data_IF_961565533292
#
_entry.id   IF_961565533292
#
_cell.length_a   1.000
_cell.length_b   1.000
_cell.length_c   1.000
_cell.angle_alpha   90.00
_cell.angle_beta   90.00
_cell.angle_gamma   90.00
#
_symmetry.space_group_name_H-M   'P 1'
#
loop_
_entity.id
_entity.type
_entity.pdbx_description
1 polymer ?
#
# COMPACT_ATOMS: atom_id res chain seq x y z
N UNK A 1 31.60 -8.02 9.92
CA UNK A 1 32.05 -7.82 8.78
C UNK A 1 31.61 -6.93 7.87
N UNK A 2 30.59 -6.52 7.70
CA UNK A 2 29.91 -5.63 6.98
C UNK A 2 30.69 -4.19 7.29
N UNK A 3 30.16 -3.67 8.72
CA UNK A 3 31.55 -2.40 9.02
C UNK A 3 32.62 -2.05 9.23
N UNK A 4 33.26 -3.23 8.90
CA UNK A 4 35.00 -3.03 8.51
C UNK A 4 34.95 -2.55 7.22
N UNK A 5 34.33 -3.52 6.25
CA UNK A 5 34.06 -2.69 5.02
C UNK A 5 33.96 -1.54 4.53
N UNK A 6 32.58 -0.88 5.11
CA UNK A 6 32.40 0.34 5.21
C UNK A 6 33.60 1.74 5.40
N UNK A 7 34.43 1.28 6.32
CA UNK A 7 35.20 1.93 6.80
C UNK A 7 36.40 2.32 5.93
N UNK A 8 36.52 1.35 4.45
CA UNK A 8 38.06 1.20 3.74
C UNK A 8 37.47 2.54 2.91
N UNK A 9 38.18 3.61 2.67
CA UNK A 9 38.43 4.79 1.57
C UNK A 9 38.34 4.35 0.09
N UNK A 10 38.66 3.07 -0.20
CA UNK A 10 38.43 2.74 -1.54
C UNK A 10 37.60 1.61 -2.25
N UNK A 11 36.09 1.58 -0.75
CA UNK A 11 34.66 1.02 -1.22
C UNK A 11 33.63 1.81 -1.07
N UNK A 12 33.03 1.71 -1.84
CA UNK A 12 31.44 1.96 -1.85
C UNK A 12 30.58 1.38 -1.31
N UNK A 13 29.91 1.07 -0.38
CA UNK A 13 28.34 -0.01 0.47
C UNK A 13 27.61 1.12 0.26
N UNK A 14 26.94 0.48 -0.78
CA UNK A 14 25.18 0.78 -0.56
C UNK A 14 24.80 -0.27 -0.32
N UNK A 15 23.82 -0.17 1.08
CA UNK A 15 22.96 -1.13 1.47
C UNK A 15 21.67 -0.60 1.06
N UNK A 16 20.72 -1.28 0.51
CA UNK A 16 19.52 -1.47 0.13
C UNK A 16 18.30 -2.33 1.02
N UNK A 17 17.47 -2.15 1.80
CA UNK A 17 16.07 -2.79 2.42
C UNK A 17 14.96 -1.81 2.45
N UNK A 18 14.16 -2.42 2.61
CA UNK A 18 12.53 -1.27 2.94
C UNK A 18 12.49 -1.38 4.84
N UNK A 19 13.37 -2.07 5.49
CA UNK A 19 13.65 -2.06 7.02
C UNK A 19 14.47 -0.41 7.18
N UNK A 20 14.08 0.17 8.42
CA UNK A 20 14.77 1.29 9.00
C UNK A 20 16.47 0.87 8.75
N UNK A 21 17.04 1.81 9.28
CA UNK A 21 18.42 1.62 9.15
C UNK A 21 18.89 0.51 10.67
N UNK A 22 19.49 -0.75 10.66
CA UNK A 22 19.67 -1.05 11.78
C UNK A 22 20.25 -0.82 13.19
N UNK A 23 20.28 -0.76 14.04
CA UNK A 23 21.37 -0.35 15.37
C UNK A 23 22.45 -0.70 15.12
N UNK A 24 22.73 -1.67 14.36
CA UNK A 24 24.55 -2.25 14.43
C UNK A 24 25.04 -1.39 13.43
N UNK A 25 24.50 -0.52 12.10
CA UNK A 25 25.08 0.97 11.57
C UNK A 25 25.49 2.09 12.50
N UNK A 26 24.59 1.80 13.93
CA UNK A 26 24.56 3.21 14.53
C UNK A 26 26.36 4.12 14.60
N UNK A 27 27.10 3.06 14.74
CA UNK A 27 28.46 3.44 14.91
C UNK A 27 29.18 3.84 13.89
N UNK A 28 28.71 4.32 12.48
CA UNK A 28 29.08 4.44 11.26
C UNK A 28 27.82 5.98 10.88
N UNK A 29 26.90 5.58 11.46
CA UNK A 29 25.91 6.73 10.88
C UNK A 29 26.17 8.20 11.35
N UNK A 30 27.80 8.47 12.51
CA UNK A 30 28.27 9.55 12.68
C UNK A 30 28.88 10.04 12.16
N UNK A 31 29.43 9.15 11.11
CA UNK A 31 30.62 9.67 10.25
C UNK A 31 30.38 10.66 9.23
N UNK A 32 31.02 11.58 8.53
CA UNK A 32 30.87 12.11 7.50
C UNK A 32 30.38 11.41 6.08
N UNK A 33 30.83 10.11 6.18
CA UNK A 33 30.98 9.20 4.92
C UNK A 33 29.59 8.71 4.52
N UNK A 34 28.59 8.83 5.56
CA UNK A 34 26.93 7.86 5.87
C UNK A 34 26.29 8.67 5.10
N UNK A 35 25.88 8.63 4.11
CA UNK A 35 24.13 9.16 3.59
C UNK A 35 23.28 8.10 3.36
N UNK A 36 22.11 8.61 3.85
CA UNK A 36 20.57 7.97 4.36
C UNK A 36 20.12 8.61 2.70
N UNK A 37 19.79 7.37 1.76
CA UNK A 37 18.48 8.14 1.14
C UNK A 37 17.18 7.01 1.62
N UNK A 38 15.94 8.31 2.11
CA UNK A 38 15.22 7.90 2.89
C UNK A 38 13.74 7.50 1.45
N UNK A 39 12.91 7.46 1.82
CA UNK A 39 11.74 7.30 0.70
C UNK A 39 11.26 8.19 0.14
N UNK A 40 11.27 9.39 0.93
CA UNK A 40 11.24 10.86 0.45
C UNK A 40 12.11 11.58 -0.60
N UNK A 41 13.15 10.73 -0.83
CA UNK A 41 14.38 11.46 -1.84
C UNK A 41 14.13 10.49 -2.81
N UNK A 42 13.52 9.56 -2.64
CA UNK A 42 13.16 8.72 -3.83
C UNK A 42 11.84 8.88 -5.03
N UNK A 43 11.15 9.37 -4.00
CA UNK A 43 9.62 10.01 -4.68
C UNK A 43 10.29 11.07 -6.09
N UNK A 44 9.12 11.00 -7.05
CA UNK A 44 9.66 11.74 -8.39
C UNK A 44 8.64 13.19 -8.11
N UNK A 45 9.35 14.39 -8.13
CA UNK A 45 9.09 15.51 -7.96
C UNK A 45 8.31 16.01 -9.04
N UNK A 46 8.08 17.52 -9.34
CA UNK A 46 7.12 18.22 -10.28
C UNK A 46 8.21 17.68 -11.33
N UNK A 47 8.70 18.80 -11.60
CA UNK A 47 10.09 18.57 -12.51
C UNK A 47 10.44 17.47 -12.95
N UNK A 48 10.56 15.94 -12.07
CA UNK A 48 11.46 14.85 -12.55
C UNK A 48 9.92 14.10 -13.32
N UNK A 49 8.68 14.55 -12.44
CA UNK A 49 7.52 13.91 -13.49
C UNK A 49 7.26 14.19 -14.95
N UNK A 50 7.84 15.66 -15.15
CA UNK A 50 7.49 16.31 -16.12
C UNK A 50 8.39 15.99 -16.98
N UNK A 51 9.87 15.68 -16.87
CA UNK A 51 10.75 14.64 -17.46
C UNK A 51 10.21 13.64 -17.93
N UNK A 52 9.96 12.69 -16.89
CA UNK A 52 9.61 11.52 -17.43
C UNK A 52 8.46 12.07 -18.75
N UNK A 53 7.10 12.09 -18.45
CA UNK A 53 6.44 12.18 -19.05
C UNK A 53 6.95 12.18 -20.84
N UNK A 54 7.92 13.22 -20.74
CA UNK A 54 8.41 14.36 -21.75
C UNK A 54 9.16 12.95 -22.80
N UNK A 55 10.17 12.41 -21.81
CA UNK A 55 11.13 10.99 -21.82
C UNK A 55 10.49 9.98 -22.46
N UNK A 56 9.16 9.91 -22.30
CA UNK A 56 7.93 8.51 -22.75
C UNK A 56 7.54 9.09 -23.83
N UNK A 57 7.26 10.55 -24.40
CA UNK A 57 6.58 10.94 -25.54
C UNK A 57 5.31 11.17 -25.37
N UNK A 58 4.85 11.10 -23.99
CA UNK A 58 3.20 10.99 -23.70
C UNK A 58 2.82 12.27 -23.61
N UNK A 59 1.52 12.24 -24.68
CA UNK A 59 0.74 13.02 -25.24
C UNK A 59 -0.19 13.30 -24.35
N UNK A 60 -0.16 14.12 -22.78
CA UNK A 60 -0.92 14.34 -22.17
C UNK A 60 -1.58 15.96 -22.33
N UNK A 61 -2.42 16.15 -21.46
CA UNK A 61 -3.26 17.48 -21.40
C UNK A 61 -2.51 17.96 -20.12
N UNK A 62 -3.37 18.97 -19.15
CA UNK A 62 -2.56 19.17 -18.31
C UNK A 62 -3.39 19.01 -16.81
N UNK A 63 -4.56 18.58 -17.36
CA UNK A 63 -5.67 17.92 -16.55
C UNK A 63 -5.32 16.13 -16.27
N UNK A 64 -4.82 15.60 -17.33
CA UNK A 64 -4.68 14.30 -17.35
C UNK A 64 -3.48 14.20 -16.72
N UNK A 65 -2.14 15.30 -16.21
CA UNK A 65 -1.04 15.02 -16.21
C UNK A 65 -0.83 15.27 -14.59
N UNK A 66 -1.83 16.13 -14.37
CA UNK A 66 -2.52 16.59 -12.54
C UNK A 66 -2.70 15.03 -11.93
N UNK A 67 -3.88 14.42 -13.00
CA UNK A 67 -4.52 13.21 -12.61
C UNK A 67 -4.20 12.13 -12.31
N UNK A 68 -2.62 11.73 -13.04
CA UNK A 68 -1.74 10.77 -13.37
C UNK A 68 -0.65 11.34 -12.05
N UNK A 69 -0.15 12.63 -11.94
CA UNK A 69 0.73 12.67 -10.56
C UNK A 69 -0.26 12.47 -9.13
N UNK A 70 -1.60 12.86 -9.21
CA UNK A 70 -2.34 12.55 -8.10
C UNK A 70 -2.15 10.86 -7.98
N UNK A 71 -2.91 9.97 -9.00
CA UNK A 71 -2.27 8.68 -8.96
C UNK A 71 -0.44 8.08 -8.22
N UNK A 72 0.13 8.63 -9.02
CA UNK A 72 1.43 7.56 -8.68
C UNK A 72 1.73 8.75 -7.33
N UNK A 73 1.47 9.57 -6.62
CA UNK A 73 2.32 10.37 -5.66
C UNK A 73 3.64 10.37 -5.61
N UNK A 74 4.21 10.45 -6.70
CA UNK A 74 5.73 10.44 -6.49
C UNK A 74 6.57 9.17 -6.78
N UNK A 75 5.44 8.12 -6.58
CA UNK A 75 6.20 7.02 -6.61
C UNK A 75 7.04 6.17 -7.82
N UNK A 76 7.90 5.99 -8.13
CA UNK A 76 8.46 5.52 -9.73
C UNK A 76 7.74 4.69 -10.05
N UNK A 77 7.50 3.36 -9.69
CA UNK A 77 6.73 2.19 -10.12
C UNK A 77 5.37 2.71 -10.04
N UNK A 78 4.51 3.57 -9.67
CA UNK A 78 3.54 4.31 -10.48
C UNK A 78 3.61 4.99 -11.63
N UNK A 79 4.65 5.59 -11.88
CA UNK A 79 4.68 6.19 -13.06
C UNK A 79 5.01 4.86 -14.20
N UNK A 80 5.76 4.08 -14.10
CA UNK A 80 6.30 3.15 -14.83
C UNK A 80 4.81 2.25 -15.28
N UNK A 81 3.92 1.58 -14.26
CA UNK A 81 2.99 1.28 -14.78
C UNK A 81 1.81 2.06 -15.48
N UNK A 82 1.87 3.30 -15.24
CA UNK A 82 0.76 4.25 -16.10
C UNK A 82 1.77 4.30 -17.37
N UNK A 83 2.81 4.60 -17.80
CA UNK A 83 3.67 4.17 -18.70
C UNK A 83 3.53 3.20 -19.62
N UNK A 84 3.42 2.38 -19.11
CA UNK A 84 2.60 0.83 -19.66
C UNK A 84 1.88 0.97 -20.14
N UNK A 85 0.60 1.00 -19.18
CA UNK A 85 -0.72 1.19 -19.48
C UNK A 85 -1.05 2.12 -20.42
N UNK A 86 0.00 3.54 -20.52
CA UNK A 86 -0.69 4.50 -21.88
C UNK A 86 -0.06 3.93 -22.98
N UNK A 87 1.02 3.52 -23.23
CA UNK A 87 1.71 2.51 -24.22
C UNK A 87 0.90 1.99 -25.28
N UNK A 88 0.40 0.78 -24.14
CA UNK A 88 -0.71 -0.48 -24.53
C UNK A 88 -1.54 0.20 -25.28
N UNK A 89 -2.53 1.14 -24.21
CA UNK A 89 -3.83 2.01 -25.15
C UNK A 89 -3.69 2.56 -26.25
N UNK A 90 -1.90 3.12 -26.28
CA UNK A 90 -1.75 3.87 -27.34
C UNK A 90 -1.90 3.27 -29.04
N UNK A 91 -1.28 1.88 -28.94
CA UNK A 91 -1.38 0.84 -29.61
C UNK A 91 -2.91 0.26 -29.96
N UNK A 92 -3.65 0.57 -29.45
CA UNK A 92 -5.41 -0.15 -29.66
C UNK A 92 -5.57 1.01 -30.20
N UNK A 93 -5.38 2.31 -30.39
CA UNK A 93 -6.38 3.51 -30.91
C UNK A 93 -6.45 3.23 -32.73
N UNK A 94 -6.99 3.87 -33.19
CA UNK A 94 -7.24 3.92 -34.38
C UNK A 94 -6.49 5.41 -35.09
N UNK A 95 -6.23 6.22 -33.87
CA UNK A 95 -5.20 7.38 -34.32
C UNK A 95 -4.09 7.03 -33.00
N UNK A 96 -2.50 6.66 -33.46
CA UNK A 96 -2.16 6.96 -32.08
C UNK A 96 -1.34 8.35 -32.12
N UNK A 97 -1.25 8.78 -32.62
CA UNK A 97 -0.72 9.83 -32.89
C UNK A 97 -1.73 11.33 -31.93
N UNK A 98 -3.15 10.83 -31.74
CA UNK A 98 -3.64 11.85 -30.92
C UNK A 98 -3.30 11.84 -29.54
N UNK A 99 -4.27 12.95 -28.85
CA UNK A 99 -3.83 12.93 -27.26
C UNK A 99 -5.75 11.44 -26.47
N UNK A 100 -5.32 10.78 -25.56
CA UNK A 100 -6.72 10.61 -25.22
C UNK A 100 -7.86 11.41 -24.92
N UNK A 101 -8.81 11.20 -25.01
CA UNK A 101 -10.26 11.98 -24.58
C UNK A 101 -10.28 11.40 -23.07
N UNK A 102 -11.12 12.02 -22.48
CA UNK A 102 -11.13 12.11 -20.88
C UNK A 102 -11.37 10.74 -20.58
N UNK A 103 -12.76 10.16 -21.51
CA UNK A 103 -12.86 8.31 -21.19
C UNK A 103 -12.00 7.47 -21.12
N UNK A 104 -10.87 7.63 -22.57
CA UNK A 104 -9.80 6.88 -22.97
C UNK A 104 -9.09 6.55 -21.60
N UNK A 105 -8.63 8.01 -20.96
CA UNK A 105 -7.74 8.33 -20.14
C UNK A 105 -8.13 7.75 -18.61
N UNK A 106 -9.47 8.05 -18.32
CA UNK A 106 -10.05 6.95 -17.12
C UNK A 106 -9.89 5.85 -17.37
N UNK A 107 -9.94 5.06 -18.61
CA UNK A 107 -10.04 4.16 -18.74
C UNK A 107 -8.70 3.37 -18.19
N UNK A 108 -7.67 3.71 -18.75
CA UNK A 108 -6.40 3.65 -18.40
C UNK A 108 -5.65 4.27 -17.83
N UNK A 109 -6.15 5.18 -16.85
CA UNK A 109 -5.85 5.45 -15.71
C UNK A 109 -6.59 3.95 -14.41
N UNK A 110 -7.72 3.51 -14.73
CA UNK A 110 -7.98 2.34 -13.63
C UNK A 110 -7.43 1.17 -14.15
N UNK A 111 -6.90 0.82 -15.61
CA UNK A 111 -6.25 -0.23 -15.77
C UNK A 111 -5.08 -0.09 -15.54
N UNK A 112 -4.37 1.01 -14.99
CA UNK A 112 -2.99 1.52 -14.61
C UNK A 112 -3.46 0.86 -12.80
N UNK A 113 -4.33 1.46 -12.61
CA UNK A 113 -4.33 0.61 -10.57
C UNK A 113 -4.49 -1.01 -10.69
N UNK A 114 -5.21 -1.70 -12.00
CA UNK A 114 -4.92 -2.99 -11.46
C UNK A 114 -3.61 -3.48 -11.68
N UNK A 115 -3.41 -3.04 -12.64
CA UNK A 115 -1.64 -3.25 -12.95
C UNK A 115 -0.68 -2.89 -11.37
N UNK A 116 -0.57 -1.76 -11.04
CA UNK A 116 -0.14 -1.73 -9.52
C UNK A 116 -0.33 -2.76 -8.71
N UNK A 117 -1.83 -3.21 -8.46
CA UNK A 117 -2.00 -4.29 -7.63
C UNK A 117 -1.41 -5.69 -7.86
N UNK A 118 -1.28 -5.78 -8.98
CA UNK A 118 -1.17 -7.02 -9.57
C UNK A 118 0.62 -7.12 -8.91
N UNK A 119 1.48 -6.16 -9.30
CA UNK A 119 2.77 -5.82 -8.83
C UNK A 119 3.04 -5.83 -7.43
N UNK A 120 1.88 -5.29 -6.78
CA UNK A 120 1.91 -5.36 -5.44
C UNK A 120 1.98 -6.55 -4.41
N UNK A 121 0.85 -7.06 -5.29
CA UNK A 121 0.36 -8.35 -4.87
C UNK A 121 1.68 -9.50 -4.92
N UNK A 122 2.22 -9.26 -6.28
CA UNK A 122 3.85 -10.70 -6.67
C UNK A 122 4.49 -9.52 -5.78
N UNK A 123 4.41 -8.64 -5.55
CA UNK A 123 6.51 -8.47 -5.13
C UNK A 123 6.38 -8.06 -4.08
N UNK A 124 5.42 -7.44 -3.42
CA UNK A 124 5.55 -6.97 -1.78
C UNK A 124 4.49 -8.10 -0.80
N UNK A 125 3.29 -8.23 -1.42
CA UNK A 125 2.50 -9.14 -0.08
C UNK A 125 2.67 -10.31 -0.20
N UNK A 126 2.88 -11.55 -1.72
CA UNK A 126 3.45 -12.63 -1.21
C UNK A 126 4.61 -13.30 -0.85
N UNK A 127 5.45 -12.32 -1.11
CA UNK A 127 6.70 -11.94 0.28
C UNK A 127 6.59 -12.22 1.56
N UNK A 128 4.68 -11.72 2.13
CA UNK A 128 4.99 -11.74 3.29
C UNK A 128 4.73 -13.22 4.15
N UNK A 129 4.92 -13.44 5.28
CA UNK A 129 4.54 -14.76 5.99
C UNK A 129 3.22 -14.56 5.77
N UNK A 130 2.21 -16.21 6.08
CA UNK A 130 1.09 -16.27 5.45
C UNK A 130 0.26 -15.96 6.74
N UNK A 131 1.23 -15.58 8.17
CA UNK A 131 0.13 -15.17 9.31
C UNK A 131 -0.15 -13.87 9.13
N UNK A 132 0.56 -13.22 8.66
CA UNK A 132 0.59 -11.73 8.31
C UNK A 132 -0.44 -11.62 6.98
N UNK A 133 -0.33 -11.85 6.34
CA UNK A 133 -0.99 -11.86 5.37
C UNK A 133 -2.52 -12.20 5.37
N UNK A 134 -3.18 -13.40 6.02
CA UNK A 134 -4.12 -13.77 6.74
C UNK A 134 -4.71 -12.40 7.62
N UNK A 135 -3.82 -12.21 8.55
CA UNK A 135 -4.04 -10.98 9.80
C UNK A 135 -4.87 -9.46 8.55
N UNK A 136 -4.21 -9.38 7.80
CA UNK A 136 -4.31 -7.95 6.83
C UNK A 136 -5.69 -8.09 6.13
N UNK A 137 -5.84 -9.20 5.97
CA UNK A 137 -7.10 -9.69 4.68
C UNK A 137 -8.31 -9.68 6.04
N UNK A 138 -7.72 -10.16 7.13
CA UNK A 138 -9.51 -10.23 8.22
C UNK A 138 -9.65 -8.90 8.70
N UNK A 139 -8.63 -7.81 9.29
CA UNK A 139 -8.74 -6.60 9.59
C UNK A 139 -9.19 -5.74 8.56
N UNK A 140 -8.97 -6.03 7.14
CA UNK A 140 -9.49 -5.03 6.37
C UNK A 140 -11.30 -4.76 5.93
N UNK A 141 -11.72 -5.55 6.94
CA UNK A 141 -13.35 -5.47 6.92
C UNK A 141 -13.64 -4.56 7.42
N UNK A 142 -13.34 -3.82 8.18
CA UNK A 142 -13.36 -2.50 9.18
C UNK A 142 -12.30 -1.31 8.07
N UNK A 143 -12.63 -0.41 8.45
CA UNK A 143 -11.73 0.81 7.93
C UNK A 143 -10.62 1.14 8.60
N UNK A 144 -10.91 1.31 10.51
CA UNK A 144 -10.35 1.39 11.48
C UNK A 144 -10.58 0.50 12.66
N UNK A 145 -9.43 -0.10 13.19
CA UNK A 145 -9.24 -0.67 14.38
C UNK A 145 -8.35 -0.49 14.89
N UNK A 146 -8.98 -1.29 16.39
CA UNK A 146 -7.62 -1.27 17.68
C UNK A 146 -7.25 -2.64 17.94
N UNK A 147 -6.17 -2.87 18.25
CA UNK A 147 -5.75 -3.97 18.65
C UNK A 147 -7.41 -4.71 19.23
N UNK A 148 -7.60 -4.77 20.12
CA UNK A 148 -9.13 -5.42 21.00
C UNK A 148 -10.08 -5.73 19.57
N UNK A 149 -10.81 -4.83 19.02
CA UNK A 149 -11.20 -4.74 18.09
C UNK A 149 -10.22 -6.70 16.48
N UNK A 150 -9.48 -5.88 16.11
CA UNK A 150 -8.29 -6.78 15.52
C UNK A 150 -8.64 -8.22 16.20
N UNK A 151 -7.88 -8.34 17.40
CA UNK A 151 -8.12 -10.03 18.62
C UNK A 151 -9.88 -10.20 18.34
N UNK A 152 -10.82 -9.55 18.39
CA UNK A 152 -12.22 -9.80 18.26
C UNK A 152 -12.60 -10.55 16.87
N UNK A 153 -12.15 -9.72 15.70
CA UNK A 153 -12.31 -10.36 14.30
C UNK A 153 -11.61 -11.16 14.27
N UNK A 154 -10.29 -11.64 14.66
CA UNK A 154 -9.76 -12.39 14.04
C UNK A 154 -9.32 -13.79 14.69
N UNK A 155 -9.95 -14.03 16.26
CA UNK A 155 -9.73 -14.88 17.21
C UNK A 155 -8.64 -15.02 17.37
N UNK A 156 -7.36 -13.84 17.34
CA UNK A 156 -5.76 -14.09 17.56
C UNK A 156 -5.40 -13.52 18.47
N UNK A 157 -4.32 -14.44 19.49
CA UNK A 157 -3.85 -13.06 20.66
C UNK A 157 -2.63 -12.52 20.31
N UNK A 158 -2.11 -12.69 18.44
CA UNK A 158 -0.60 -12.46 18.59
C UNK A 158 -1.15 -11.31 17.73
N UNK A 159 -1.73 -10.54 17.92
CA UNK A 159 -2.62 -8.98 17.12
C UNK A 159 -1.27 -8.29 17.00
N UNK A 160 -1.02 -7.64 18.66
CA UNK A 160 0.43 -6.38 18.84
C UNK A 160 1.16 -7.18 17.73
N UNK A 161 2.04 -8.35 18.21
CA UNK A 161 3.34 -8.57 17.23
C UNK A 161 3.18 -8.59 15.56
N UNK A 162 2.04 -8.91 15.01
CA UNK A 162 1.28 -8.48 13.89
C UNK A 162 1.31 -7.08 13.34
N UNK A 163 0.89 -6.41 14.34
CA UNK A 163 0.15 -4.89 13.89
C UNK A 163 2.01 -4.33 13.67
N UNK A 164 3.10 -4.53 14.69
CA UNK A 164 4.38 -4.47 14.92
C UNK A 164 5.19 -4.43 13.31
N UNK A 165 5.15 -6.20 13.32
CA UNK A 165 5.29 -6.49 12.30
C UNK A 165 4.89 -5.51 10.60
N UNK A 166 3.72 -5.55 11.00
CA UNK A 166 3.55 -4.71 9.51
C UNK A 166 3.65 -3.51 9.39
N UNK A 167 4.42 -2.59 10.47
CA UNK A 167 4.76 -1.11 10.45
C UNK A 167 6.07 -1.41 9.80
N UNK A 168 6.96 -2.81 10.30
CA UNK A 168 8.14 -2.47 9.42
C UNK A 168 8.11 -3.17 8.10
N UNK A 169 7.00 -3.35 7.66
CA UNK A 169 7.10 -3.89 5.88
C UNK A 169 6.44 -3.04 4.90
N UNK A 170 6.33 -1.64 5.73
CA UNK A 170 6.52 -0.35 4.71
C UNK A 170 5.02 0.16 5.08
N UNK A 171 5.22 1.21 4.45
CA UNK A 171 4.17 2.47 5.06
C UNK A 171 2.41 2.18 5.07
N UNK A 172 2.19 0.68 4.53
CA UNK A 172 0.73 0.43 4.54
C UNK A 172 -0.32 0.69 5.66
N UNK A 173 0.17 0.57 6.77
CA UNK A 173 -0.71 0.57 7.94
C UNK A 173 -0.10 1.96 9.12
N UNK A 174 -0.69 2.80 8.80
CA UNK A 174 -1.36 4.46 9.77
C UNK A 174 -1.51 3.98 11.06
N UNK A 175 -0.57 4.40 11.92
CA UNK A 175 -0.94 4.40 13.58
C UNK A 175 -2.28 5.97 13.53
N UNK A 176 -2.74 5.88 14.68
CA UNK A 176 -3.58 7.24 14.90
C UNK A 176 -4.19 6.92 15.86
N UNK A 177 -4.26 8.33 16.66
CA UNK A 177 -4.47 8.38 18.23
C UNK A 177 -6.49 9.02 17.98
N UNK A 178 -7.55 8.18 18.16
CA UNK A 178 -8.78 8.84 18.33
C UNK A 178 -8.60 8.89 19.92
N UNK A 179 -8.72 10.19 20.46
CA UNK A 179 -8.82 10.96 22.04
C UNK A 179 -7.83 9.75 23.20
N UNK A 180 -7.90 8.45 23.36
CA UNK A 180 -7.53 7.63 24.83
C UNK A 180 -7.03 6.13 23.73
N UNK A 181 -7.40 6.25 22.41
CA UNK A 181 -7.65 4.99 22.24
C UNK A 181 -6.18 5.13 20.98
N UNK A 182 -5.92 4.14 20.59
CA UNK A 182 -4.57 4.26 19.53
C UNK A 182 -5.56 3.03 18.62
N UNK A 183 -5.53 3.92 17.11
CA UNK A 183 -6.23 3.32 16.29
C UNK A 183 -5.04 2.86 15.17
N UNK A 184 -5.60 1.55 14.08
CA UNK A 184 -4.73 1.68 12.77
C UNK A 184 -5.59 1.52 11.72
N UNK A 185 -5.49 1.38 10.35
CA UNK A 185 -5.72 1.40 9.40
C UNK A 185 -5.04 1.09 8.17
N UNK A 186 -5.25 0.66 7.21
CA UNK A 186 -4.96 0.37 5.92
C UNK A 186 -4.88 1.82 5.08
N UNK A 187 -4.15 1.83 4.06
CA UNK A 187 -3.77 3.17 3.28
C UNK A 187 -5.46 2.44 2.39
N UNK A 188 -5.92 3.54 1.79
CA UNK A 188 -6.80 2.58 0.58
C UNK A 188 -6.37 1.60 -0.28
N UNK A 189 -5.67 1.95 -0.71
CA UNK A 189 -5.10 0.55 -1.88
C UNK A 189 -4.70 -0.39 -1.29
N UNK A 190 -4.35 -1.21 0.34
CA UNK A 190 -3.85 -1.76 0.28
C UNK A 190 -5.35 -2.54 1.22
N UNK A 191 -5.86 -0.93 1.79
CA UNK A 191 -7.04 -1.97 2.05
C UNK A 191 -8.06 -2.37 1.09
N UNK A 192 -8.22 -1.84 -0.12
CA UNK A 192 -9.23 -2.31 -1.49
C UNK A 192 -8.56 -4.08 -1.85
N UNK A 193 -6.99 -3.81 -2.04
CA UNK A 193 -6.21 -5.22 -2.49
C UNK A 193 -6.98 -6.24 -1.31
N UNK A 194 -6.84 -6.28 0.35
CA UNK A 194 -7.31 -7.00 1.31
C UNK A 194 -8.62 -7.53 1.33
N UNK A 195 -9.67 -6.48 0.93
CA UNK A 195 -11.11 -6.77 0.57
C UNK A 195 -11.15 -7.96 -0.42
N UNK A 196 -10.53 -7.05 -1.77
CA UNK A 196 -10.35 -8.42 -2.86
C UNK A 196 -10.08 -9.48 -2.92
N UNK A 197 -8.91 -9.92 -1.95
CA UNK A 197 -8.19 -11.11 -1.66
C UNK A 197 -9.01 -11.64 -0.37
N UNK A 198 -9.51 -11.25 0.93
CA UNK A 198 -10.47 -11.83 1.18
C UNK A 198 -11.70 -12.69 0.53
N UNK A 199 -12.46 -11.88 -0.40
CA UNK A 199 -13.84 -12.30 -0.91
C UNK A 199 -13.11 -13.38 -1.97
N UNK A 200 -11.76 -13.44 -2.65
CA UNK A 200 -11.31 -14.47 -3.64
C UNK A 200 -10.92 -15.80 -2.23
N UNK A 201 -10.07 -15.51 -1.60
CA UNK A 201 -9.65 -16.41 -0.57
C UNK A 201 -10.47 -17.31 0.33
N UNK A 202 -11.86 -16.69 1.40
CA UNK A 202 -11.85 -17.29 2.26
C UNK A 202 -13.90 -17.42 1.83
N UNK A 203 -14.46 -18.30 2.03
CA UNK A 203 -15.90 -18.66 1.85
C UNK A 203 -16.37 -18.23 2.17
N UNK A 204 -17.63 -17.79 1.98
CA UNK A 204 -19.08 -17.16 2.60
C UNK A 204 -18.85 -17.38 4.27
N UNK A 205 -19.09 -18.44 4.70
CA UNK A 205 -18.94 -18.61 6.08
C UNK A 205 -17.89 -18.24 7.17
N UNK A 206 -16.42 -18.16 6.60
CA UNK A 206 -16.00 -17.86 7.22
C UNK A 206 -15.57 -15.90 7.03
N UNK A 207 -15.98 -15.46 5.64
CA UNK A 207 -16.44 -13.93 5.94
C UNK A 207 -17.37 -13.31 6.74
N UNK A 208 -18.46 -14.23 6.61
CA UNK A 208 -19.76 -13.94 7.65
C UNK A 208 -19.40 -13.84 9.27
N UNK A 209 -18.27 -14.97 9.53
CA UNK A 209 -18.17 -14.91 10.85
C UNK A 209 -17.32 -13.60 11.32
N UNK A 210 -16.14 -13.44 10.46
CA UNK A 210 -15.44 -11.88 10.49
C UNK A 210 -16.58 -10.82 10.80
N UNK A 211 -17.33 -10.85 9.71
CA UNK A 211 -18.30 -9.43 10.29
C UNK A 211 -18.64 -9.54 11.38
N UNK A 212 -19.75 -10.90 11.88
CA UNK A 212 -20.42 -11.18 12.80
C UNK A 212 -19.72 -10.60 14.25
N UNK A 213 -18.47 -11.25 14.52
CA UNK A 213 -17.43 -11.15 15.36
C UNK A 213 -17.32 -9.34 15.58
N UNK A 214 -17.08 -8.60 14.20
CA UNK A 214 -17.04 -7.27 14.45
C UNK A 214 -18.13 -6.28 14.87
N UNK A 215 -19.43 -7.08 14.56
CA UNK A 215 -20.52 -6.73 15.05
C UNK A 215 -20.69 -6.85 16.08
N UNK A 216 -20.39 -7.71 16.99
CA UNK A 216 -20.08 -8.02 18.54
C UNK A 216 -19.90 -7.33 19.33
N UNK A 217 -18.52 -7.19 18.90
CA UNK A 217 -17.53 -5.91 19.24
C UNK A 217 -18.34 -4.99 19.28
N UNK A 218 -19.33 -4.28 18.28
CA UNK A 218 -19.64 -2.68 18.19
C UNK A 218 -20.90 -3.00 19.21
N UNK A 219 -21.64 -3.88 19.44
CA UNK A 219 -22.58 -4.01 20.22
C UNK A 219 -22.39 -3.63 21.67
N UNK A 220 -20.88 -4.80 22.05
CA UNK A 220 -20.26 -4.32 23.60
C UNK A 220 -19.73 -3.23 23.92
N UNK A 221 -19.26 -2.48 22.96
CA UNK A 221 -18.64 -0.67 22.94
C UNK A 221 -20.32 0.43 22.78
N UNK A 222 -21.27 -0.33 22.85
CA UNK A 222 -22.42 0.68 22.91
C UNK A 222 -22.54 1.33 21.79
N UNK A 223 -21.83 0.81 20.21
CA UNK A 223 -22.08 1.52 18.94
C UNK A 223 -22.67 0.80 18.17
N UNK A 224 -23.93 0.87 18.22
CA UNK A 224 -25.85 0.09 17.33
C UNK A 224 -25.21 0.25 16.22
N UNK A 225 -24.77 1.59 15.43
CA UNK A 225 -25.11 1.71 14.11
C UNK A 225 -23.63 1.01 13.41
N UNK A 226 -22.30 1.05 13.96
CA UNK A 226 -21.39 0.50 13.63
C UNK A 226 -21.79 -1.48 13.39
N UNK A 227 -22.36 -2.03 14.83
CA UNK A 227 -22.99 -2.89 14.84
C UNK A 227 -23.71 -3.73 13.60
N UNK A 228 -25.15 -2.61 13.46
CA UNK A 228 -25.73 -2.94 12.16
C UNK A 228 -25.22 -3.05 10.98
N UNK A 229 -24.53 -1.96 10.74
CA UNK A 229 -23.64 -2.16 9.06
C UNK A 229 -22.43 -3.52 8.96
N UNK A 230 -22.08 -3.84 9.95
CA UNK A 230 -21.26 -5.22 10.26
C UNK A 230 -22.33 -6.20 9.80
N UNK A 231 -23.43 -6.57 10.45
CA UNK A 231 -24.40 -7.46 10.41
C UNK A 231 -25.01 -7.29 8.85
N UNK A 232 -25.49 -6.30 8.45
CA UNK A 232 -25.91 -5.69 6.96
C UNK A 232 -24.66 -6.46 6.08
N UNK A 233 -23.90 -5.87 5.96
CA UNK A 233 -22.43 -6.88 5.38
C UNK A 233 -22.45 -8.25 5.12
N UNK A 234 -22.78 -8.34 6.38
CA UNK A 234 -23.05 -10.44 6.07
C UNK A 234 -24.45 -10.73 5.14
N UNK A 235 -25.55 -9.89 4.50
CA UNK A 235 -26.56 -9.99 3.91
C UNK A 235 -25.71 -9.75 2.67
N UNK A 236 -24.76 -9.28 2.35
CA UNK A 236 -23.93 -8.28 0.71
C UNK A 236 -23.46 -9.95 0.41
N UNK A 237 -22.34 -10.05 1.20
CA UNK A 237 -21.78 -11.07 1.21
C UNK A 237 -22.05 -12.79 0.48
#
# INVERSE_FOLDING_TARGET
QITKLAVREDIWLILAGRSPVPPWLAPIRYREMFCIINEERLLFDERMAEQYVSRRNMLLTEKQLAVMKAYCHGVAVGWQVSSDAYDRFRQLKKDPSGPFDEREFEILIENAKDQMWDYLEYHVYDQWEVQLQEFLMEVSIVDRFTIRLAEMITGRLDVEMLVEKSKWLGNFMVEDRIGKETCYYLLEEMLTSMRRRLKKRYSMEKQKKLYENAGLYYQLKREPMKALAMYEAVGDT
#
